data_IF_842703761572
#
_entry.id   IF_842703761572
#
_cell.length_a   1.000
_cell.length_b   1.000
_cell.length_c   1.000
_cell.angle_alpha   90.00
_cell.angle_beta   90.00
_cell.angle_gamma   90.00
#
_symmetry.space_group_name_H-M   'P 1'
#
loop_
_entity.id
_entity.type
_entity.pdbx_description
1 polymer ?
#
# COMPACT_ATOMS: atom_id res chain seq x y z
N UNK A 1 12.55 -5.79 23.82
CA UNK A 1 13.49 -6.28 22.80
C UNK A 1 13.33 -6.83 21.69
N UNK A 2 13.19 -6.94 20.34
CA UNK A 2 13.14 -8.26 19.55
C UNK A 2 14.04 -9.01 19.88
N UNK A 3 13.33 -9.77 20.18
CA UNK A 3 14.27 -11.57 19.95
C UNK A 3 15.03 -11.73 18.78
N UNK A 4 15.79 -11.64 17.94
CA UNK A 4 16.31 -12.54 17.05
C UNK A 4 16.89 -14.11 17.49
N UNK A 5 16.05 -14.67 16.88
CA UNK A 5 16.33 -16.86 16.75
C UNK A 5 17.84 -16.84 16.82
N UNK A 6 18.51 -16.62 17.44
CA UNK A 6 19.78 -17.01 17.63
C UNK A 6 20.63 -18.17 16.56
N UNK A 7 19.55 -19.16 17.33
CA UNK A 7 19.91 -20.45 16.62
C UNK A 7 19.70 -20.96 15.49
N UNK A 8 18.69 -19.95 14.74
CA UNK A 8 18.20 -19.81 13.29
C UNK A 8 19.33 -19.32 12.38
N UNK A 9 19.93 -18.13 13.35
CA UNK A 9 20.76 -17.22 12.55
C UNK A 9 21.91 -18.32 12.26
N UNK A 10 22.31 -19.04 13.16
CA UNK A 10 23.14 -19.74 13.24
C UNK A 10 23.54 -21.19 12.22
N UNK A 11 22.17 -21.75 12.35
CA UNK A 11 21.83 -22.39 11.75
C UNK A 11 22.21 -22.20 10.04
N UNK A 12 21.42 -20.79 9.54
CA UNK A 12 21.78 -20.55 8.04
C UNK A 12 22.95 -19.77 8.01
N UNK A 13 23.80 -19.19 9.03
CA UNK A 13 25.28 -19.22 8.57
C UNK A 13 25.81 -20.74 8.66
N UNK A 14 26.02 -21.75 9.08
CA UNK A 14 26.64 -22.60 9.29
C UNK A 14 25.96 -23.86 7.93
N UNK A 15 24.88 -23.29 7.55
CA UNK A 15 23.99 -23.99 5.53
C UNK A 15 24.93 -23.24 4.46
N UNK A 16 24.68 -22.07 4.94
CA UNK A 16 25.73 -21.06 4.05
C UNK A 16 27.03 -21.58 3.92
N UNK A 17 27.74 -21.67 5.07
CA UNK A 17 29.36 -21.96 5.35
C UNK A 17 29.24 -23.12 4.52
N UNK A 18 28.90 -24.33 4.48
CA UNK A 18 28.88 -25.73 3.71
C UNK A 18 28.51 -25.77 2.34
N UNK A 19 28.19 -24.89 2.00
CA UNK A 19 27.33 -24.33 0.71
C UNK A 19 28.30 -24.02 -0.10
N UNK A 20 29.06 -22.81 0.36
CA UNK A 20 30.42 -21.91 -0.24
C UNK A 20 31.80 -22.74 -0.91
N UNK A 21 31.87 -23.64 -0.22
CA UNK A 21 32.98 -25.03 -0.52
C UNK A 21 34.11 -24.17 -0.02
N UNK A 22 34.42 -23.41 0.50
CA UNK A 22 35.55 -22.40 1.06
C UNK A 22 35.80 -21.08 0.51
N UNK A 23 35.01 -20.42 -0.43
CA UNK A 23 35.15 -19.41 -1.38
C UNK A 23 34.55 -18.20 -0.02
N UNK A 24 34.01 -18.18 0.88
CA UNK A 24 34.32 -17.35 1.87
C UNK A 24 33.68 -17.84 3.25
N UNK A 25 34.91 -16.67 4.28
CA UNK A 25 34.71 -17.60 5.61
C UNK A 25 33.64 -17.61 6.63
N UNK A 26 34.11 -18.34 7.66
CA UNK A 26 32.45 -18.32 7.90
C UNK A 26 31.83 -17.56 8.77
N UNK A 27 32.48 -16.25 8.86
CA UNK A 27 32.32 -14.67 9.43
C UNK A 27 31.81 -13.91 8.77
N UNK A 28 31.87 -14.33 7.41
CA UNK A 28 31.24 -13.39 6.22
C UNK A 28 29.62 -14.04 5.85
N UNK A 29 29.44 -15.27 6.38
CA UNK A 29 28.41 -16.24 6.34
C UNK A 29 27.26 -15.92 7.36
N UNK A 30 28.16 -15.48 8.46
CA UNK A 30 27.32 -15.14 9.79
C UNK A 30 26.49 -13.65 9.10
N UNK A 31 28.22 -13.04 9.24
CA UNK A 31 27.28 -11.36 9.10
C UNK A 31 26.19 -11.08 7.90
N UNK A 32 26.11 -12.12 6.68
CA UNK A 32 25.22 -12.09 5.96
C UNK A 32 23.78 -13.04 6.86
N UNK A 33 23.83 -13.83 7.31
CA UNK A 33 22.81 -14.39 8.38
C UNK A 33 22.47 -13.18 9.06
N UNK A 34 22.82 -12.41 10.11
CA UNK A 34 22.53 -11.62 10.88
C UNK A 34 21.70 -10.55 9.82
N UNK A 35 22.08 -9.46 9.08
CA UNK A 35 21.96 -8.83 7.88
C UNK A 35 20.12 -9.61 7.63
N UNK A 36 20.21 -10.80 7.27
CA UNK A 36 19.23 -11.30 6.73
C UNK A 36 18.08 -11.46 7.46
N UNK A 37 18.24 -11.78 9.08
CA UNK A 37 17.35 -11.70 10.29
C UNK A 37 16.82 -10.29 10.33
N UNK A 38 17.21 -9.33 10.34
CA UNK A 38 17.08 -7.83 10.25
C UNK A 38 16.24 -7.37 9.52
N UNK A 39 16.69 -7.54 8.13
CA UNK A 39 15.94 -7.94 7.30
C UNK A 39 14.25 -8.36 7.23
N UNK A 40 14.26 -9.50 7.94
CA UNK A 40 13.28 -10.33 7.90
C UNK A 40 12.61 -10.01 8.94
N UNK A 41 12.67 -9.25 9.75
CA UNK A 41 12.09 -8.33 11.10
C UNK A 41 11.46 -6.80 10.28
N UNK A 42 12.44 -6.30 9.32
CA UNK A 42 11.72 -5.11 9.02
C UNK A 42 10.48 -5.57 8.15
N UNK A 43 9.84 -7.08 7.70
CA UNK A 43 9.33 -7.12 6.74
C UNK A 43 8.20 -8.12 7.71
N UNK A 44 8.03 -7.37 8.75
CA UNK A 44 7.11 -8.31 9.70
C UNK A 44 5.87 -7.17 9.50
N UNK A 45 4.65 -8.09 9.79
CA UNK A 45 3.39 -7.56 9.33
C UNK A 45 2.95 -5.58 10.19
N UNK A 46 3.58 -6.10 11.40
CA UNK A 46 3.52 -4.56 12.13
C UNK A 46 4.31 -3.98 12.04
N UNK A 47 5.29 -3.96 10.87
CA UNK A 47 6.64 -3.11 10.85
C UNK A 47 6.18 -2.32 9.25
N UNK A 48 5.51 -3.54 8.83
CA UNK A 48 5.15 -3.14 7.34
C UNK A 48 3.66 -2.46 7.25
N UNK A 49 2.61 -2.45 7.71
CA UNK A 49 1.79 -1.62 8.36
C UNK A 49 2.57 -0.19 9.08
N UNK A 50 2.86 -0.18 9.91
CA UNK A 50 3.72 1.13 10.46
C UNK A 50 4.19 2.03 9.48
N UNK A 51 5.05 1.47 8.49
CA UNK A 51 5.63 1.58 7.03
C UNK A 51 5.02 2.41 6.10
N UNK A 52 3.98 1.89 5.97
CA UNK A 52 2.59 2.15 5.12
C UNK A 52 1.74 3.36 6.06
N UNK A 53 1.34 2.92 7.03
CA UNK A 53 0.89 4.47 7.78
C UNK A 53 2.18 5.49 7.69
N UNK A 54 3.14 5.56 7.84
CA UNK A 54 3.41 6.71 7.75
C UNK A 54 3.90 7.18 6.32
N UNK A 55 3.75 6.18 5.44
CA UNK A 55 4.17 6.70 4.04
C UNK A 55 2.58 7.65 3.44
N UNK A 56 1.38 6.98 3.73
CA UNK A 56 0.63 7.39 4.22
C UNK A 56 0.32 9.12 4.56
N UNK A 57 0.52 8.75 5.86
CA UNK A 57 0.72 10.39 6.54
C UNK A 57 1.77 11.11 5.54
N UNK A 58 2.81 11.07 5.41
CA UNK A 58 4.12 11.54 4.28
C UNK A 58 3.40 11.90 2.76
N UNK A 59 2.39 11.06 2.31
CA UNK A 59 1.81 11.82 1.14
C UNK A 59 0.53 12.55 1.14
N UNK A 60 -0.68 12.24 2.54
CA UNK A 60 -1.42 13.46 3.27
C UNK A 60 -0.57 14.66 3.37
N UNK A 61 0.40 14.92 4.19
CA UNK A 61 0.98 15.78 4.49
C UNK A 61 1.62 16.84 2.87
N UNK A 62 1.60 16.25 2.20
CA UNK A 62 2.06 16.85 0.94
C UNK A 62 0.90 17.69 0.29
N UNK A 63 -0.11 16.99 0.26
CA UNK A 63 -1.26 17.31 0.00
C UNK A 63 -2.18 18.13 0.87
N UNK A 64 -1.97 18.36 2.04
CA UNK A 64 -2.66 19.40 2.98
C UNK A 64 -2.76 20.50 2.96
N UNK A 65 -1.45 21.15 2.46
CA UNK A 65 -1.91 22.56 1.46
C UNK A 65 -2.60 22.57 0.25
N UNK A 66 -2.71 21.99 -0.69
CA UNK A 66 -2.88 22.18 -2.00
C UNK A 66 -4.11 21.96 -2.02
N UNK A 67 -4.89 23.48 -2.38
CA UNK A 67 -6.55 23.74 -2.06
C UNK A 67 -7.24 22.97 -3.43
N UNK A 68 -8.09 22.03 -2.86
CA UNK A 68 -8.95 21.32 -3.69
C UNK A 68 -9.33 22.40 -4.99
N UNK A 69 -9.25 21.59 -6.36
CA UNK A 69 -9.91 22.42 -7.26
C UNK A 69 -11.20 23.34 -7.14
N UNK A 70 -11.42 23.97 -7.37
CA UNK A 70 -13.31 24.53 -7.55
C UNK A 70 -13.66 23.76 -8.42
N UNK A 71 -14.64 22.91 -8.29
CA UNK A 71 -15.75 22.20 -8.89
C UNK A 71 -16.01 23.26 -9.97
N UNK A 72 -16.04 22.60 -11.61
CA UNK A 72 -16.80 23.18 -12.66
C UNK A 72 -18.22 23.82 -12.38
N UNK A 73 -18.57 24.15 -12.59
CA UNK A 73 -20.34 24.71 -12.87
C UNK A 73 -20.86 23.24 -13.71
N UNK A 74 -20.18 22.63 -14.09
CA UNK A 74 -20.75 21.32 -15.15
C UNK A 74 -20.67 20.24 -13.92
N UNK A 75 -19.91 20.53 -13.22
CA UNK A 75 -20.08 19.05 -11.59
C UNK A 75 -20.78 19.73 -11.09
N UNK A 76 -21.97 20.69 -11.15
CA UNK A 76 -22.87 20.64 -10.17
C UNK A 76 -23.93 19.46 -10.38
N UNK A 77 -23.89 18.69 -9.53
CA UNK A 77 -25.04 17.90 -9.80
C UNK A 77 -26.49 18.07 -8.99
N UNK A 78 -26.90 19.38 -8.62
CA UNK A 78 -27.91 20.05 -8.21
C UNK A 78 -28.86 20.39 -9.06
N UNK A 79 -28.56 19.68 -10.51
CA UNK A 79 -29.66 19.62 -11.61
C UNK A 79 -30.62 18.97 -11.21
N UNK A 80 -31.98 19.64 -11.34
CA UNK A 80 -33.01 18.90 -10.50
C UNK A 80 -33.65 17.91 -12.18
N UNK A 81 -33.91 16.40 -11.73
CA UNK A 81 -34.56 15.66 -12.68
C UNK A 81 -35.62 16.35 -13.55
N UNK A 82 -36.60 17.04 -13.15
CA UNK A 82 -37.42 18.10 -14.11
C UNK A 82 -36.50 18.72 -14.88
N UNK A 83 -35.43 18.75 -15.21
CA UNK A 83 -34.38 19.70 -16.38
C UNK A 83 -34.63 18.81 -17.28
N UNK A 84 -34.31 17.40 -16.85
CA UNK A 84 -34.25 16.41 -18.11
C UNK A 84 -35.25 16.13 -18.66
N UNK A 85 -36.43 15.56 -17.67
CA UNK A 85 -37.18 14.94 -17.83
C UNK A 85 -39.09 15.97 -17.62
N UNK A 86 -39.84 15.80 -18.61
CA UNK A 86 -40.97 16.29 -18.39
C UNK A 86 -41.93 15.54 -17.22
N UNK A 87 -42.69 15.99 -16.55
CA UNK A 87 -43.44 15.50 -15.98
C UNK A 87 -44.39 14.23 -16.64
N UNK A 88 -44.81 14.09 -17.70
CA UNK A 88 -44.85 12.70 -18.53
C UNK A 88 -44.25 11.92 -19.30
N UNK A 89 -42.86 12.10 -19.14
CA UNK A 89 -41.68 11.44 -19.19
C UNK A 89 -41.83 10.43 -18.84
N UNK A 90 -42.49 9.74 -18.13
CA UNK A 90 -42.74 8.50 -17.74
C UNK A 90 -42.99 7.12 -18.73
N UNK A 91 -42.47 6.45 -19.49
CA UNK A 91 -42.93 5.13 -19.84
C UNK A 91 -43.15 4.01 -19.10
N UNK A 92 -43.59 2.96 -20.07
CA UNK A 92 -43.95 1.76 -19.25
C UNK A 92 -42.84 1.10 -18.24
N UNK A 93 -43.49 0.96 -16.89
CA UNK A 93 -42.43 0.58 -15.65
C UNK A 93 -41.33 1.51 -15.44
N UNK A 94 -41.60 2.91 -15.32
CA UNK A 94 -40.79 4.10 -15.21
C UNK A 94 -39.91 4.07 -15.97
N UNK A 95 -39.59 3.88 -16.91
CA UNK A 95 -38.41 4.53 -18.01
C UNK A 95 -39.01 6.17 -18.18
N UNK A 96 -37.63 6.34 -18.25
CA UNK A 96 -37.65 7.86 -18.85
C UNK A 96 -37.50 8.47 -20.31
N UNK A 97 -37.74 8.58 -21.15
CA UNK A 97 -37.48 8.97 -22.54
C UNK A 97 -36.21 10.23 -22.56
N UNK A 98 -35.40 9.41 -23.44
CA UNK A 98 -33.99 10.43 -23.26
C UNK A 98 -34.27 10.76 -24.87
N UNK A 99 -34.44 12.10 -25.23
CA UNK A 99 -34.29 12.50 -27.21
C UNK A 99 -32.52 12.74 -26.55
N UNK A 100 -31.88 11.37 -27.35
CA UNK A 100 -30.22 12.31 -27.87
C UNK A 100 -30.40 13.57 -29.17
#
# INVERSE_FOLDING_TARGET
MKQYNLSQIMKSAHRKFRSVKGEKSFSECLKSAWMFAKLQVSFSDENIAKKDREFVQAQNAKFEKVAPSKRSSYDDLSIPASAYYNANSTGRFGSHFVND
#
